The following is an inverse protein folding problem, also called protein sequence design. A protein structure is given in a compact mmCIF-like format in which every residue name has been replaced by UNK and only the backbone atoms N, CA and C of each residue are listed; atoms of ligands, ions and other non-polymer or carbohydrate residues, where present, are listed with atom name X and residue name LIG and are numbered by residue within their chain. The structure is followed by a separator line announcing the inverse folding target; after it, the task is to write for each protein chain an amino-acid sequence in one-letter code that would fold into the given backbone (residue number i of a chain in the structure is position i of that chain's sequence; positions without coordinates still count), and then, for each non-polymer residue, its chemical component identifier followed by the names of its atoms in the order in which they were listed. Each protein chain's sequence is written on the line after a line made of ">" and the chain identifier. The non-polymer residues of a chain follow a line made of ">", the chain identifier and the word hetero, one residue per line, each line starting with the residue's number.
data_IF_413746436221
#
_entry.id   IF_413746436221
#
_cell.length_a   1.000
_cell.length_b   1.000
_cell.length_c   1.000
_cell.angle_alpha   90.00
_cell.angle_beta   90.00
_cell.angle_gamma   90.00
#
_symmetry.space_group_name_H-M   'P 1'
#
loop_
_entity.id
_entity.type
_entity.pdbx_description
1 polymer ?
#
# COMPACT_ATOMS: atom_id res chain seq x y z
N UNK A 1 16.34 -5.65 -59.33
CA UNK A 1 15.82 -4.70 -58.74
C UNK A 1 17.00 -3.64 -58.67
N UNK A 2 16.57 -2.12 -58.46
CA UNK A 2 17.38 -0.90 -58.32
C UNK A 2 17.80 -0.44 -56.64
N UNK A 3 19.12 -0.08 -56.53
CA UNK A 3 19.30 -0.08 -55.12
C UNK A 3 18.19 1.13 -54.43
N UNK A 4 17.72 2.00 -55.27
CA UNK A 4 16.51 2.69 -54.49
C UNK A 4 15.12 1.96 -54.32
N UNK A 5 14.85 1.13 -54.86
CA UNK A 5 13.97 0.10 -54.48
C UNK A 5 14.56 -0.60 -53.50
N UNK A 6 15.60 -1.05 -53.18
CA UNK A 6 15.97 -1.83 -51.84
C UNK A 6 15.80 -0.73 -50.76
N UNK A 7 16.47 0.42 -50.93
CA UNK A 7 16.29 1.67 -49.69
C UNK A 7 14.70 1.99 -49.24
N UNK A 8 13.58 1.89 -50.57
CA UNK A 8 12.62 2.00 -50.20
C UNK A 8 12.18 1.02 -49.61
N UNK A 9 12.38 -0.12 -49.80
CA UNK A 9 11.76 -1.30 -49.16
C UNK A 9 12.23 -1.41 -47.70
N UNK A 10 13.14 -1.36 -47.46
CA UNK A 10 13.77 -0.86 -45.56
C UNK A 10 13.55 -0.15 -45.10
N UNK A 11 12.94 1.16 -45.17
CA UNK A 11 12.44 2.73 -45.13
C UNK A 11 10.82 2.27 -44.60
N UNK A 12 10.08 1.62 -45.73
CA UNK A 12 8.57 1.33 -45.24
C UNK A 12 9.11 0.22 -44.21
N UNK A 13 9.74 -1.33 -44.45
CA UNK A 13 10.00 -2.33 -43.22
C UNK A 13 10.19 -1.16 -41.52
N UNK A 14 10.92 -0.15 -41.75
CA UNK A 14 11.13 0.29 -40.65
C UNK A 14 10.30 0.97 -40.05
N UNK A 15 9.31 1.51 -41.03
CA UNK A 15 7.98 2.12 -40.52
C UNK A 15 6.90 1.49 -39.98
N UNK A 16 6.49 0.37 -40.35
CA UNK A 16 5.69 -0.93 -40.03
C UNK A 16 6.44 -1.43 -38.63
N UNK A 17 7.36 -1.64 -38.69
CA UNK A 17 7.96 -1.87 -36.92
C UNK A 17 7.78 -0.72 -36.13
N UNK A 18 7.90 0.51 -36.61
CA UNK A 18 7.90 1.42 -35.54
C UNK A 18 6.50 1.50 -34.86
N UNK A 19 5.54 1.19 -36.31
CA UNK A 19 4.53 1.52 -35.71
C UNK A 19 3.59 0.23 -35.03
N UNK A 20 3.96 -0.71 -35.44
CA UNK A 20 3.82 -2.41 -34.30
C UNK A 20 4.29 -1.99 -32.86
N UNK A 21 5.77 -1.64 -32.93
CA UNK A 21 6.21 -1.01 -31.70
C UNK A 21 5.60 -0.35 -31.00
N UNK A 22 5.02 0.83 -31.34
CA UNK A 22 4.45 1.55 -30.83
C UNK A 22 2.87 1.38 -30.17
N UNK A 23 2.23 0.58 -30.83
CA UNK A 23 0.91 -0.32 -30.37
C UNK A 23 1.11 -1.62 -29.39
N UNK A 24 2.57 -2.32 -29.59
CA UNK A 24 2.42 -2.86 -28.34
C UNK A 24 2.90 -2.10 -27.11
N UNK A 25 3.72 -1.22 -27.21
CA UNK A 25 4.09 -0.30 -26.22
C UNK A 25 2.22 0.19 -25.54
N UNK A 26 2.04 0.96 -26.08
CA UNK A 26 0.30 0.97 -26.03
C UNK A 26 -0.61 0.61 -25.34
N UNK A 27 -0.71 -1.27 -25.74
CA UNK A 27 -1.59 -2.04 -25.55
C UNK A 27 -0.87 -2.73 -24.30
N UNK A 28 0.72 -2.84 -24.41
CA UNK A 28 1.08 -3.29 -22.71
C UNK A 28 0.79 -2.41 -21.87
N UNK A 29 0.67 -0.66 -22.02
CA UNK A 29 0.63 0.30 -20.27
C UNK A 29 -1.05 0.20 -20.34
N UNK A 30 -1.84 -0.49 -21.51
CA UNK A 30 -2.90 -0.78 -21.22
C UNK A 30 -3.47 -1.82 -20.23
N UNK A 31 -3.10 -2.71 -20.78
CA UNK A 31 -2.85 -4.28 -20.24
C UNK A 31 -2.72 -3.84 -18.75
N UNK A 32 -1.49 -3.51 -18.54
CA UNK A 32 -0.67 -3.27 -17.19
C UNK A 32 -1.51 -2.22 -16.54
N UNK A 33 -2.65 -1.53 -16.91
CA UNK A 33 -3.45 -0.53 -15.95
C UNK A 33 -4.41 -1.04 -15.91
N UNK A 34 -5.11 -1.75 -16.60
CA UNK A 34 -6.72 -3.02 -16.08
C UNK A 34 -6.26 -4.14 -15.22
N UNK A 35 -4.86 -4.47 -15.23
CA UNK A 35 -4.57 -5.73 -14.56
C UNK A 35 -3.96 -5.39 -13.06
N UNK A 36 -4.48 -4.22 -12.81
CA UNK A 36 -4.14 -3.74 -11.62
C UNK A 36 -4.79 -4.66 -10.53
N UNK A 37 -4.12 -4.45 -9.24
CA UNK A 37 -5.12 -5.06 -7.90
C UNK A 37 -5.87 -3.74 -7.79
N UNK A 38 -7.23 -4.09 -7.05
CA UNK A 38 -7.80 -2.87 -6.83
C UNK A 38 -8.39 -2.93 -5.08
N UNK A 39 -7.22 -2.40 -4.28
CA UNK A 39 -7.23 -2.91 -2.95
C UNK A 39 -8.10 -1.40 -2.57
N UNK A 40 -9.36 -1.53 -1.85
CA UNK A 40 -9.99 -0.81 -1.06
C UNK A 40 -9.67 -0.87 0.11
N UNK A 41 -8.94 0.43 1.10
CA UNK A 41 -9.25 -0.03 2.17
C UNK A 41 -9.75 0.84 3.54
N UNK A 42 -10.92 0.75 4.04
CA UNK A 42 -11.58 1.13 4.66
C UNK A 42 -11.18 1.02 6.65
N UNK A 43 -10.64 2.01 7.05
CA UNK A 43 -10.76 2.05 8.50
C UNK A 43 -12.11 2.81 9.06
N UNK A 44 -12.16 2.05 10.10
CA UNK A 44 -13.08 2.27 11.07
C UNK A 44 -12.93 2.20 12.41
N UNK A 45 -13.44 3.46 13.12
CA UNK A 45 -12.99 3.51 14.73
C UNK A 45 -14.39 2.68 15.38
N UNK A 46 -14.06 1.74 16.82
CA UNK A 46 -15.23 1.52 17.13
C UNK A 46 -14.33 1.61 18.42
N UNK A 47 -15.39 1.68 19.92
CA UNK A 47 -15.10 1.07 21.15
C UNK A 47 -13.62 0.67 21.56
N UNK A 48 -13.02 -0.32 20.62
CA UNK A 48 -11.64 -1.33 21.15
C UNK A 48 -10.92 -0.22 20.37
N UNK A 49 -10.95 0.37 19.51
CA UNK A 49 -9.60 1.05 18.38
C UNK A 49 -9.87 1.16 17.38
N UNK A 50 -8.88 0.46 16.56
CA UNK A 50 -9.07 0.78 14.99
C UNK A 50 -9.12 0.19 14.37
N UNK A 51 -10.31 -0.85 13.88
CA UNK A 51 -10.05 -1.68 12.63
C UNK A 51 -10.30 -0.93 11.14
N UNK A 52 -8.61 -1.77 10.45
CA UNK A 52 -8.92 -1.87 9.31
C UNK A 52 -9.33 -3.15 8.01
N UNK A 53 -9.75 -2.67 7.38
CA UNK A 53 -10.52 -3.55 6.39
C UNK A 53 -9.98 -3.57 5.00
N UNK A 54 -9.38 -4.37 4.52
CA UNK A 54 -8.55 -4.04 2.76
C UNK A 54 -9.70 -5.26 2.68
N UNK A 55 -10.08 -4.69 1.36
CA UNK A 55 -11.03 -5.37 0.27
C UNK A 55 -10.10 -5.25 -0.79
N UNK A 56 -9.43 -6.45 -1.44
CA UNK A 56 -9.97 -6.48 -3.30
C UNK A 56 -11.20 -6.94 -4.26
N UNK A 57 -11.23 -5.29 -4.76
CA UNK A 57 -12.36 -5.35 -5.86
C UNK A 57 -12.83 -6.54 -6.21
N UNK A 58 -14.61 -6.79 -6.88
CA UNK A 58 -14.54 -7.56 -7.36
C UNK A 58 -14.08 -7.35 -8.58
N UNK A 59 -13.50 -8.49 -9.55
CA UNK A 59 -12.97 -8.24 -11.13
C UNK A 59 -11.73 -7.67 -11.18
N UNK A 60 -11.00 -7.35 -10.35
CA UNK A 60 -9.75 -7.09 -10.11
C UNK A 60 -8.64 -8.54 -10.37
N UNK A 61 -7.13 -8.32 -10.35
CA UNK A 61 -6.28 -9.19 -10.19
C UNK A 61 -6.06 -9.25 -8.86
N UNK A 62 -5.70 -10.51 -8.17
CA UNK A 62 -4.87 -10.66 -6.98
C UNK A 62 -3.91 -10.02 -6.68
N UNK A 63 -3.87 -9.49 -5.42
CA UNK A 63 -2.47 -8.64 -4.85
C UNK A 63 -1.79 -10.03 -4.40
N UNK A 64 -0.11 -9.80 -4.22
CA UNK A 64 0.49 -10.54 -3.55
C UNK A 64 1.34 -9.69 -2.81
N UNK A 65 2.03 -10.71 -2.22
CA UNK A 65 2.68 -10.13 -1.08
C UNK A 65 2.62 -9.19 -0.13
N UNK A 66 1.06 -9.40 0.43
CA UNK A 66 0.79 -8.29 1.36
C UNK A 66 1.70 -8.29 2.41
N UNK A 67 1.92 -6.61 2.37
CA UNK A 67 2.88 -6.62 4.36
C UNK A 67 2.63 -5.87 4.92
N UNK A 68 2.38 -5.64 5.97
CA UNK A 68 2.13 -4.40 7.15
C UNK A 68 3.16 -3.80 7.72
N UNK A 69 3.35 -2.50 7.96
CA UNK A 69 3.97 -1.52 9.29
C UNK A 69 3.26 -0.87 9.97
N UNK A 70 3.53 -1.05 11.78
CA UNK A 70 2.88 -0.07 12.10
C UNK A 70 4.01 0.98 12.95
N UNK A 71 3.44 1.92 13.73
CA UNK A 71 4.58 2.74 14.20
C UNK A 71 3.57 3.35 15.12
N UNK A 72 4.22 3.32 16.11
CA UNK A 72 3.72 4.70 16.75
C UNK A 72 4.38 6.00 16.42
N UNK A 73 3.48 7.27 16.78
CA UNK A 73 3.90 8.37 16.89
C UNK A 73 4.00 9.51 17.79
N UNK A 74 4.89 9.99 18.06
CA UNK A 74 4.66 11.49 18.85
C UNK A 74 3.39 12.31 17.97
N UNK A 75 3.63 13.85 19.01
CA UNK A 75 3.07 14.77 18.58
C UNK A 75 3.10 15.48 17.53
N UNK A 76 5.10 15.18 17.29
CA UNK A 76 5.53 15.92 15.85
C UNK A 76 5.45 14.74 14.45
N UNK A 77 4.85 14.10 14.74
CA UNK A 77 4.57 12.70 13.71
C UNK A 77 5.90 11.97 13.24
N UNK A 78 6.54 11.92 14.72
CA UNK A 78 7.77 11.15 14.16
C UNK A 78 7.69 9.65 15.00
N UNK A 79 7.99 8.19 14.60
CA UNK A 79 7.95 6.95 14.99
C UNK A 79 8.90 7.06 16.26
N UNK A 80 8.28 6.51 17.01
CA UNK A 80 9.47 5.94 18.65
C UNK A 80 9.35 4.76 18.56
N UNK A 81 8.14 3.92 17.91
CA UNK A 81 8.72 2.29 18.30
C UNK A 81 7.50 1.75 16.77
N UNK A 82 8.00 0.20 16.60
CA UNK A 82 6.77 -0.18 15.92
C UNK A 82 7.73 -1.40 15.49
N UNK A 83 6.86 -2.11 14.38
CA UNK A 83 6.63 -3.39 13.92
C UNK A 83 6.09 -3.52 12.40
N UNK A 84 6.73 -4.97 11.88
CA UNK A 84 6.26 -4.87 10.44
C UNK A 84 6.18 -6.48 10.00
N UNK A 85 5.20 -6.89 9.77
CA UNK A 85 5.96 -8.41 9.02
C UNK A 85 4.83 -8.57 7.74
N UNK A 86 5.51 -9.59 6.50
CA UNK A 86 4.69 -10.38 6.05
C UNK A 86 3.23 -10.67 6.73
N UNK A 87 2.37 -10.42 5.88
CA UNK A 87 0.80 -10.73 6.50
C UNK A 87 0.06 -11.73 5.38
N UNK A 88 0.19 -11.64 4.20
CA UNK A 88 -0.82 -12.48 3.53
C UNK A 88 0.38 -13.16 1.95
N UNK A 89 0.04 -13.98 1.37
CA UNK A 89 1.14 -14.19 0.29
C UNK A 89 0.29 -13.61 -0.95
N UNK A 90 -1.09 -13.61 -0.93
CA UNK A 90 -2.08 -13.16 -1.98
C UNK A 90 -3.68 -13.13 -1.02
N UNK A 91 -4.81 -11.44 -1.99
CA UNK A 91 -5.25 -11.51 -1.76
C UNK A 91 -6.41 -11.24 -3.34
N UNK A 92 -7.11 -12.37 -3.40
CA UNK A 92 -8.07 -12.97 -4.63
C UNK A 92 -9.21 -11.50 -4.41
N UNK A 93 -9.57 -11.55 -5.82
CA UNK A 93 -10.73 -10.91 -6.21
C UNK A 93 -11.74 -11.00 -5.14
N UNK A 94 -12.47 -9.86 -4.77
CA UNK A 94 -13.97 -10.47 -3.68
C UNK A 94 -13.35 -10.75 -2.44
N UNK A 95 -12.08 -10.84 -2.16
CA UNK A 95 -11.75 -11.35 -0.66
C UNK A 95 -11.39 -9.93 0.18
N UNK A 96 -11.94 -10.11 1.52
CA UNK A 96 -11.28 -9.09 2.64
C UNK A 96 -10.55 -9.67 3.96
N UNK A 97 -9.73 -8.94 4.46
CA UNK A 97 -9.04 -8.90 5.41
C UNK A 97 -9.51 -7.77 6.40
N UNK A 98 -9.06 -8.28 7.76
CA UNK A 98 -9.19 -7.39 8.68
C UNK A 98 -7.98 -7.37 9.60
N UNK A 99 -7.78 -5.79 9.78
CA UNK A 99 -6.84 -5.73 10.82
C UNK A 99 -7.03 -4.95 12.05
N UNK A 100 -6.63 -5.44 13.01
CA UNK A 100 -6.96 -4.78 14.37
C UNK A 100 -6.11 -3.93 15.18
N UNK A 101 -6.12 -2.82 15.63
CA UNK A 101 -5.40 -1.83 16.24
C UNK A 101 -6.28 -1.69 17.48
N UNK A 102 -5.86 -2.04 18.58
CA UNK A 102 -6.59 -1.98 19.89
C UNK A 102 -5.44 -0.64 20.53
N UNK A 103 -6.43 0.50 21.14
CA UNK A 103 -6.09 1.38 21.59
C UNK A 103 -6.04 1.18 22.95
N UNK A 104 -6.60 0.68 23.95
CA UNK A 104 -6.84 0.01 25.03
C UNK A 104 -6.71 -1.56 25.53
N UNK A 105 -6.41 -1.64 26.40
CA UNK A 105 -5.73 -3.21 27.23
C UNK A 105 -7.48 -3.79 27.72
N UNK A 106 -8.43 -3.90 26.66
CA UNK A 106 -9.45 -4.71 26.31
C UNK A 106 -8.81 -6.04 25.72
N UNK A 107 -8.82 -7.17 26.83
CA UNK A 107 -8.88 -8.27 26.68
C UNK A 107 -10.42 -8.52 25.83
N UNK A 108 -10.49 -8.22 24.84
CA UNK A 108 -11.57 -8.87 23.61
C UNK A 108 -11.36 -10.02 23.22
N UNK A 109 -12.13 -10.59 23.87
CA UNK A 109 -12.39 -12.19 22.95
C UNK A 109 -13.17 -11.61 21.94
N UNK A 110 -12.32 -11.22 20.72
CA UNK A 110 -12.76 -11.53 19.75
C UNK A 110 -12.37 -12.85 19.31
N UNK A 111 -12.75 -14.10 18.53
CA UNK A 111 -12.74 -14.77 17.75
C UNK A 111 -11.84 -14.06 16.29
N UNK A 112 -11.08 -13.26 16.53
CA UNK A 112 -10.45 -12.77 15.06
C UNK A 112 -9.84 -14.19 14.02
N UNK A 113 -11.12 -14.37 13.09
CA UNK A 113 -10.56 -15.64 12.26
C UNK A 113 -9.17 -15.72 12.13
N UNK A 114 -8.63 -16.85 12.10
CA UNK A 114 -7.59 -17.24 11.91
C UNK A 114 -6.19 -16.41 10.80
N UNK A 115 -6.63 -15.44 10.14
CA UNK A 115 -6.50 -14.77 8.58
C UNK A 115 -6.12 -12.89 9.29
N UNK A 116 -6.84 -12.64 10.53
CA UNK A 116 -6.99 -11.42 10.60
C UNK A 116 -5.82 -11.26 11.67
N UNK A 117 -5.27 -9.91 12.34
CA UNK A 117 -3.82 -10.08 12.25
C UNK A 117 -4.18 -8.66 13.61
N UNK A 118 -3.59 -9.00 15.23
CA UNK A 118 -3.76 -7.92 15.90
C UNK A 118 -2.84 -7.43 16.36
N UNK A 119 -2.50 -5.65 16.01
CA UNK A 119 -1.69 -5.12 16.30
C UNK A 119 -1.06 -4.89 18.07
N UNK A 120 0.04 -4.66 17.91
CA UNK A 120 0.34 -4.38 19.45
C UNK A 120 -0.41 -3.07 20.09
N UNK A 121 -0.30 -3.23 21.28
CA UNK A 121 -1.21 -2.04 22.34
C UNK A 121 -0.83 -0.68 21.43
N UNK A 122 -1.66 0.20 21.20
CA UNK A 122 -1.24 1.82 21.38
C UNK A 122 -1.06 2.21 22.46
N UNK A 123 0.08 3.51 22.49
CA UNK A 123 -0.13 3.73 23.90
C UNK A 123 -1.38 4.82 23.90
N UNK A 124 -1.45 5.80 25.18
CA UNK A 124 -2.52 6.23 25.51
C UNK A 124 -2.44 7.72 25.31
N UNK A 125 -0.94 8.40 25.03
CA UNK A 125 -0.50 9.27 24.41
C UNK A 125 0.02 9.94 22.67
N UNK A 126 0.28 8.35 21.84
CA UNK A 126 0.72 8.43 20.83
C UNK A 126 -0.65 8.42 20.05
N UNK A 127 0.04 8.59 18.01
CA UNK A 127 -0.21 8.44 17.21
C UNK A 127 -0.50 6.92 16.50
N UNK A 128 -0.51 6.73 15.49
CA UNK A 128 -0.40 5.80 14.94
C UNK A 128 -0.02 5.74 13.29
N UNK A 129 0.21 5.25 12.58
CA UNK A 129 0.71 5.14 11.28
C UNK A 129 0.57 3.46 10.80
N UNK A 130 0.00 3.34 9.77
CA UNK A 130 0.03 1.67 9.60
C UNK A 130 0.13 1.99 7.82
N UNK A 131 0.66 1.44 7.38
CA UNK A 131 1.59 1.19 6.15
C UNK A 131 1.12 0.26 5.38
N UNK A 132 0.62 -0.08 4.64
CA UNK A 132 -0.22 -1.51 3.84
C UNK A 132 0.56 -1.54 2.83
N UNK A 133 1.68 -2.42 2.12
CA UNK A 133 2.68 -2.95 1.25
C UNK A 133 2.27 -4.14 0.56
N UNK A 134 2.44 -3.78 -1.06
CA UNK A 134 1.89 -4.66 -1.55
C UNK A 134 3.12 -5.42 -3.23
N UNK A 135 3.20 -6.31 -3.67
CA UNK A 135 3.47 -6.19 -5.47
C UNK A 135 3.14 -5.46 -6.18
N UNK A 136 3.91 -4.68 -6.76
CA UNK A 136 3.46 -3.60 -7.75
C UNK A 136 3.21 -4.51 -8.94
N UNK A 137 1.88 -3.97 -9.38
CA UNK A 137 1.26 -4.94 -10.85
C UNK A 137 1.61 -5.07 -12.09
N UNK A 138 3.10 -3.98 -11.91
CA UNK A 138 3.73 -3.85 -13.55
C UNK A 138 4.79 -4.29 -13.45
N UNK A 139 5.70 -3.36 -12.50
CA UNK A 139 7.23 -3.09 -11.88
C UNK A 139 7.34 -4.06 -10.75
N UNK A 140 7.31 -5.55 -10.88
CA UNK A 140 7.63 -6.25 -9.51
C UNK A 140 8.41 -6.47 -8.30
N UNK A 141 9.37 -5.51 -9.11
CA UNK A 141 10.54 -5.19 -7.76
C UNK A 141 10.30 -3.93 -7.29
N UNK A 142 8.75 -3.38 -7.34
CA UNK A 142 8.57 -2.25 -6.69
C UNK A 142 7.60 -2.55 -5.88
N UNK A 143 7.02 -2.19 -4.44
CA UNK A 143 6.10 -2.44 -3.89
C UNK A 143 5.01 -1.11 -4.11
N UNK A 144 3.91 -1.30 -4.25
CA UNK A 144 2.68 -0.38 -3.94
C UNK A 144 2.29 -0.25 -2.74
N UNK A 145 2.11 1.11 -2.28
CA UNK A 145 1.56 0.52 -0.63
C UNK A 145 0.78 2.10 -0.46
N UNK A 146 0.19 2.00 0.90
CA UNK A 146 -1.36 2.81 1.07
C UNK A 146 -0.54 3.03 2.65
N UNK A 147 -0.91 4.36 3.20
CA UNK A 147 -0.76 4.68 4.08
C UNK A 147 -2.21 5.16 5.23
N UNK A 148 -1.80 4.63 6.54
CA UNK A 148 -3.06 5.55 7.67
C UNK A 148 -2.32 6.01 8.25
N UNK A 149 -2.79 7.56 8.67
CA UNK A 149 -2.10 8.07 9.89
C UNK A 149 -3.80 8.75 10.57
N UNK A 150 -3.48 7.94 11.92
CA UNK A 150 -4.03 8.40 13.43
C UNK A 150 -3.80 9.68 13.83
N UNK A 151 -3.30 10.72 13.65
CA UNK A 151 -2.79 11.66 14.90
C UNK A 151 -3.51 11.02 16.29
N UNK A 152 -2.88 11.30 17.36
CA UNK A 152 -2.90 11.59 18.76
C UNK A 152 -4.27 12.65 18.71
N UNK A 153 -4.43 13.74 18.57
CA UNK A 153 -5.40 14.62 18.17
C UNK A 153 -6.66 14.11 17.43
N UNK A 154 -6.48 13.44 16.44
CA UNK A 154 -7.90 12.58 15.75
C UNK A 154 -8.30 11.66 16.95
N UNK A 155 -7.08 10.89 16.80
CA UNK A 155 -7.89 9.60 17.92
C UNK A 155 -8.72 10.41 19.17
N UNK A 156 -8.15 10.97 20.05
CA UNK A 156 -8.92 11.81 21.38
C UNK A 156 -10.36 11.89 20.71
N UNK A 157 -10.19 13.10 19.53
CA UNK A 157 -11.81 13.39 19.06
C UNK A 157 -11.96 12.17 18.27
N UNK A 158 -12.14 11.08 18.43
CA UNK A 158 -12.78 10.09 17.66
C UNK A 158 -12.86 9.95 16.82
N UNK A 159 -12.46 10.49 16.06
CA UNK A 159 -12.11 10.79 14.25
C UNK A 159 -11.52 9.42 13.40
N UNK A 160 -11.38 8.74 12.17
CA UNK A 160 -11.00 8.02 11.60
C UNK A 160 -9.77 8.59 11.06
N UNK A 161 -8.70 7.43 11.08
CA UNK A 161 -7.11 7.78 10.20
C UNK A 161 -7.66 8.42 8.87
N UNK A 162 -6.22 9.73 8.94
CA UNK A 162 -6.32 9.45 7.00
C UNK A 162 -5.83 8.70 6.26
N UNK A 163 -6.33 8.36 4.96
CA UNK A 163 -5.97 7.87 4.08
C UNK A 163 -5.17 8.24 3.19
N UNK A 164 -3.46 8.47 3.42
CA UNK A 164 -2.62 8.97 2.55
C UNK A 164 -2.14 8.47 1.38
N UNK A 165 -2.05 8.94 0.44
CA UNK A 165 -1.50 8.50 -0.90
C UNK A 165 -0.72 9.47 -1.58
N UNK A 166 0.38 8.67 -2.79
CA UNK A 166 1.03 10.11 -3.15
C UNK A 166 1.86 10.55 -2.15
N UNK A 167 1.91 11.88 -2.33
CA UNK A 167 3.21 12.96 -1.89
C UNK A 167 2.79 13.13 -0.71
N UNK A 168 1.62 13.19 -0.28
CA UNK A 168 1.37 13.15 1.25
C UNK A 168 1.94 12.12 2.28
N UNK A 169 1.69 10.71 1.30
CA UNK A 169 1.79 10.03 2.28
C UNK A 169 3.50 9.40 2.58
N UNK A 170 4.01 9.84 1.49
CA UNK A 170 5.76 9.99 1.09
C UNK A 170 6.26 11.15 2.10
N UNK A 171 5.54 12.39 2.38
CA UNK A 171 6.02 13.20 3.38
C UNK A 171 5.73 12.78 4.76
N UNK A 172 4.75 12.18 5.28
CA UNK A 172 4.46 11.29 6.45
C UNK A 172 5.23 10.40 6.61
N UNK A 173 5.70 9.32 5.92
CA UNK A 173 6.64 8.36 6.07
C UNK A 173 8.15 8.57 6.07
N UNK A 174 8.39 9.86 5.31
CA UNK A 174 10.03 10.47 5.64
C UNK A 174 9.73 11.02 7.09
N UNK A 175 8.93 11.45 7.73
CA UNK A 175 9.11 12.47 8.83
C UNK A 175 9.29 11.55 10.21
N UNK A 176 8.45 10.31 10.07
CA UNK A 176 8.14 9.26 11.05
C UNK A 176 9.61 8.55 11.00
N UNK A 177 10.49 8.34 9.99
CA UNK A 177 11.47 7.44 9.91
C UNK A 177 12.57 8.48 10.13
N UNK A 178 12.95 10.18 10.14
CA UNK A 178 13.65 10.93 10.75
C UNK A 178 14.27 10.85 11.57
N UNK A 179 13.93 9.71 12.27
CA UNK A 179 14.27 10.12 14.38
C UNK A 179 15.17 8.47 13.99
N UNK A 180 14.88 7.56 13.41
CA UNK A 180 15.53 6.44 13.09
C UNK A 180 16.68 6.32 13.24
N UNK A 181 16.92 6.88 11.95
CA UNK A 181 18.74 7.50 11.46
C UNK A 181 18.92 8.13 12.57
N UNK A 182 19.09 9.19 13.58
CA UNK A 182 19.87 9.55 14.36
C UNK A 182 19.65 8.77 15.94
N UNK A 183 19.08 8.04 16.54
CA UNK A 183 19.06 6.83 17.57
C UNK A 183 19.93 5.85 17.23
N UNK A 184 20.21 5.23 15.71
CA UNK A 184 21.30 4.76 15.50
C UNK A 184 22.75 5.05 15.15
N UNK A 185 22.69 6.46 15.53
CA UNK A 185 24.25 6.74 15.39
C UNK A 185 24.82 7.37 16.74
N UNK A 186 23.81 7.25 17.63
CA UNK A 186 24.28 7.62 19.11
C UNK A 186 24.93 6.50 20.02
#
# INVERSE_FOLDING_TARGET
>A
MSEADAWLAFSRAADILTVLAAAIAILGVLAAWLSRPRLTIHPFVDQSGLTVSIINSRGSRPAYNLDWVWEGLNDLGEARHGTGEPWQNSLHPGEGRTLYLYAVNTNLDHEADARDVTLPQLVPDEGALVVFRWRHPVLTWVRAWVMLRWTRTAREASKPPEVLRGMAAWCAYRTAHKYERKTRKG
#
